data_IF_270316086077
#
_entry.id   IF_270316086077
#
_cell.length_a   1.000
_cell.length_b   1.000
_cell.length_c   1.000
_cell.angle_alpha   90.00
_cell.angle_beta   90.00
_cell.angle_gamma   90.00
#
_symmetry.space_group_name_H-M   'P 1'
#
loop_
_entity.id
_entity.type
_entity.pdbx_description
1 polymer ?
#
# COMPACT_ATOMS: atom_id res chain seq x y z
N UNK A 1 -2.07 5.61 28.30
CA UNK A 1 -2.74 4.74 27.66
C UNK A 1 -2.77 3.15 28.35
N UNK A 2 -3.81 2.35 28.05
CA UNK A 2 -3.52 0.70 28.34
C UNK A 2 -2.18 0.24 27.36
N UNK A 3 -1.82 -0.77 27.71
CA UNK A 3 -0.85 -1.89 26.36
C UNK A 3 -1.98 -2.34 25.66
N UNK A 4 -3.22 -2.44 25.58
CA UNK A 4 -3.98 -2.72 24.43
C UNK A 4 -4.37 -1.55 23.25
N UNK A 5 -4.30 -0.21 24.05
CA UNK A 5 -4.32 0.97 22.98
C UNK A 5 -3.25 1.51 22.17
N UNK A 6 -1.76 1.09 23.02
CA UNK A 6 -0.81 1.07 22.80
C UNK A 6 -0.68 0.35 21.41
N UNK A 7 -0.90 -1.06 21.50
CA UNK A 7 -0.91 -1.79 20.14
C UNK A 7 -1.56 -1.02 19.13
N UNK A 8 -3.15 -0.78 20.00
CA UNK A 8 -4.21 -0.52 18.59
C UNK A 8 -3.50 0.37 17.54
N UNK A 9 -2.74 1.91 18.38
CA UNK A 9 -2.47 3.03 17.84
C UNK A 9 -1.45 2.33 16.52
N UNK A 10 0.19 1.64 17.23
CA UNK A 10 0.83 0.97 16.36
C UNK A 10 0.25 0.40 15.04
N UNK A 11 -0.93 -0.75 15.46
CA UNK A 11 -1.54 -0.93 14.11
C UNK A 11 -1.75 0.00 13.58
N UNK A 12 -2.75 0.77 13.83
CA UNK A 12 -3.27 2.17 12.76
C UNK A 12 -1.98 3.09 11.91
N UNK A 13 -0.73 2.98 12.77
CA UNK A 13 0.62 3.33 12.21
C UNK A 13 0.95 2.64 10.62
N UNK A 14 0.75 1.87 11.34
CA UNK A 14 1.02 0.38 10.21
C UNK A 14 0.42 0.22 9.10
N UNK A 15 -0.75 0.05 9.19
CA UNK A 15 -1.92 0.00 8.45
C UNK A 15 -1.76 1.15 7.38
N UNK A 16 -1.65 2.48 8.10
CA UNK A 16 -1.59 3.40 7.13
C UNK A 16 -0.41 3.81 6.56
N UNK A 17 0.94 3.56 7.08
CA UNK A 17 1.31 3.19 6.41
C UNK A 17 1.86 2.11 5.17
N UNK A 18 1.44 1.07 5.24
CA UNK A 18 0.75 0.01 3.69
C UNK A 18 0.28 0.66 2.82
N UNK A 19 -0.85 1.21 3.34
CA UNK A 19 -1.63 1.87 2.51
C UNK A 19 -1.24 3.05 1.56
N UNK A 20 -0.27 4.15 2.04
CA UNK A 20 0.26 5.22 1.94
C UNK A 20 1.39 5.62 1.29
N UNK A 21 2.31 4.63 1.90
CA UNK A 21 3.84 4.71 1.80
C UNK A 21 4.73 5.77 2.80
N UNK A 22 3.93 7.09 2.89
CA UNK A 22 4.04 7.81 3.31
C UNK A 22 2.86 8.65 4.26
N UNK A 23 3.11 9.14 5.88
CA UNK A 23 1.84 9.34 6.36
C UNK A 23 2.22 10.21 7.42
N UNK A 24 1.57 11.53 7.37
CA UNK A 24 2.40 12.28 8.18
C UNK A 24 0.92 11.91 10.08
N UNK A 25 2.17 12.10 11.00
CA UNK A 25 1.49 12.12 12.64
C UNK A 25 -0.23 12.55 12.71
N UNK A 26 -0.36 13.62 11.76
CA UNK A 26 -1.39 14.22 11.93
C UNK A 26 -2.57 13.41 11.57
N UNK A 27 -2.64 12.56 10.10
CA UNK A 27 -3.55 11.81 9.63
C UNK A 27 -3.71 10.67 10.19
N UNK A 28 -3.00 9.88 10.33
CA UNK A 28 -3.07 9.18 11.97
C UNK A 28 -3.86 9.01 12.74
N UNK A 29 -3.41 10.55 13.49
CA UNK A 29 -4.14 10.66 14.99
C UNK A 29 -5.63 10.75 14.54
N UNK A 30 -6.14 11.34 13.18
CA UNK A 30 -7.63 11.73 12.79
C UNK A 30 -7.54 10.48 12.55
N UNK A 31 -7.22 9.72 11.61
CA UNK A 31 -8.35 8.17 11.88
C UNK A 31 -8.05 7.34 12.88
N UNK A 32 -7.71 7.45 13.66
CA UNK A 32 -7.54 6.62 14.57
C UNK A 32 -8.60 7.41 15.57
N UNK A 33 -8.76 8.21 15.71
CA UNK A 33 -10.02 9.27 16.48
C UNK A 33 -11.06 9.37 15.56
N UNK A 34 -11.65 9.30 13.89
CA UNK A 34 -12.61 8.50 13.85
C UNK A 34 -12.99 7.33 14.34
N UNK A 35 -12.61 6.18 14.10
CA UNK A 35 -12.44 4.69 13.82
C UNK A 35 -12.97 4.59 15.48
N UNK A 36 -12.39 4.84 16.26
CA UNK A 36 -12.45 4.34 18.08
C UNK A 36 -13.05 4.72 18.98
N UNK A 37 -13.87 4.97 19.80
CA UNK A 37 -14.04 5.77 20.97
C UNK A 37 -13.30 6.14 22.21
N UNK A 38 -12.06 5.75 21.89
CA UNK A 38 -11.16 6.24 22.78
C UNK A 38 -10.38 6.99 22.21
N UNK A 39 -10.25 8.23 22.24
CA UNK A 39 -9.35 9.73 21.37
C UNK A 39 -7.97 9.68 21.77
N UNK A 40 -6.84 10.30 21.20
CA UNK A 40 -6.10 10.58 21.82
C UNK A 40 -5.83 12.19 21.23
N UNK A 41 -4.78 12.90 22.30
CA UNK A 41 -4.76 14.06 21.82
C UNK A 41 -3.44 14.36 21.18
N UNK A 42 -3.08 15.49 20.06
CA UNK A 42 -1.76 15.17 19.10
C UNK A 42 -0.49 15.42 19.73
N UNK A 43 -0.45 15.86 21.06
CA UNK A 43 0.68 15.89 21.84
C UNK A 43 0.80 14.46 22.47
N UNK A 44 -0.37 13.83 22.85
CA UNK A 44 -0.02 12.67 23.61
C UNK A 44 0.07 11.76 22.67
N UNK A 45 -0.29 11.64 21.07
CA UNK A 45 0.53 11.29 20.33
C UNK A 45 1.63 10.94 19.69
N UNK A 46 1.90 12.71 19.44
CA UNK A 46 3.64 12.56 19.72
C UNK A 46 4.66 12.26 20.65
N UNK A 47 4.19 12.17 22.05
CA UNK A 47 5.09 11.98 22.86
C UNK A 47 4.72 9.83 22.72
N UNK A 48 4.07 9.61 22.60
CA UNK A 48 3.93 8.15 21.99
C UNK A 48 5.04 7.47 21.33
N UNK A 49 4.51 8.47 20.38
CA UNK A 49 5.48 7.92 18.97
C UNK A 49 6.82 8.08 18.69
N UNK A 50 7.16 8.84 19.93
CA UNK A 50 8.60 9.46 19.77
C UNK A 50 9.63 8.86 21.16
N UNK A 51 8.77 7.80 21.56
CA UNK A 51 9.76 7.24 22.14
C UNK A 51 10.03 5.89 22.09
N UNK A 52 11.47 5.40 22.42
CA UNK A 52 12.35 4.33 21.81
C UNK A 52 11.57 3.16 21.54
N UNK A 53 10.68 2.67 22.72
CA UNK A 53 10.37 1.45 22.87
C UNK A 53 8.99 1.40 21.39
N UNK A 54 8.02 2.73 20.70
CA UNK A 54 7.52 2.35 19.92
C UNK A 54 7.94 2.50 19.08
N UNK A 55 9.34 3.71 18.61
CA UNK A 55 10.14 3.30 17.73
C UNK A 55 10.83 1.62 17.27
N UNK A 56 10.80 0.95 18.37
CA UNK A 56 11.19 -0.23 17.71
C UNK A 56 10.45 -1.32 16.82
N UNK A 57 9.18 -0.65 17.83
CA UNK A 57 8.30 -1.36 17.29
C UNK A 57 7.60 -1.38 15.83
N UNK A 58 7.49 -0.52 15.55
CA UNK A 58 7.47 0.40 14.31
C UNK A 58 8.70 -0.25 13.25
N UNK A 59 10.03 -0.31 13.91
CA UNK A 59 10.94 -0.53 12.76
C UNK A 59 10.80 -2.34 12.74
N UNK A 60 10.42 -2.72 13.76
CA UNK A 60 9.98 -4.61 13.76
C UNK A 60 8.87 -4.57 12.35
N UNK A 61 8.04 -3.76 12.25
CA UNK A 61 7.59 -3.85 11.33
C UNK A 61 7.27 -2.64 9.72
N UNK A 62 9.04 -2.65 9.35
CA UNK A 62 9.16 -1.90 8.35
C UNK A 62 8.56 -0.54 8.53
N UNK A 63 8.81 0.38 9.69
CA UNK A 63 8.13 1.74 9.12
C UNK A 63 8.58 2.84 10.32
N UNK A 64 9.17 3.56 9.65
CA UNK A 64 10.50 4.50 10.57
C UNK A 64 9.37 6.04 10.49
N UNK A 65 10.21 6.47 11.67
CA UNK A 65 9.67 7.83 11.68
C UNK A 65 10.43 8.73 11.76
N UNK A 66 10.03 10.17 10.77
CA UNK A 66 11.20 10.99 10.45
C UNK A 66 10.03 12.26 10.13
N UNK A 67 10.65 13.63 10.44
CA UNK A 67 10.52 14.76 11.01
C UNK A 67 8.73 15.00 10.80
N UNK A 68 8.26 13.86 12.09
CA UNK A 68 6.88 14.02 11.63
C UNK A 68 5.84 13.26 10.59
N UNK A 69 6.23 12.30 10.09
CA UNK A 69 5.67 11.98 9.47
C UNK A 69 6.55 10.06 9.48
N UNK A 70 5.48 8.74 9.39
CA UNK A 70 6.03 7.48 8.85
C UNK A 70 5.94 7.11 7.18
N UNK A 71 6.84 6.69 7.64
CA UNK A 71 7.81 6.25 6.05
C UNK A 71 7.96 4.91 6.03
N UNK A 72 7.10 4.04 5.02
CA UNK A 72 7.51 2.67 4.98
C UNK A 72 8.91 2.47 4.17
N UNK A 73 9.73 0.94 4.80
CA UNK A 73 10.51 0.71 4.51
C UNK A 73 11.09 0.89 2.91
N UNK A 74 9.92 0.68 2.25
CA UNK A 74 10.12 0.38 0.57
C UNK A 74 10.30 1.36 0.03
N UNK A 75 10.62 2.79 0.95
CA UNK A 75 10.90 4.16 -0.13
C UNK A 75 12.44 3.76 0.57
N UNK A 76 13.19 4.03 -0.47
CA UNK A 76 14.44 3.29 -0.17
C UNK A 76 15.74 4.69 -0.37
N UNK A 77 15.17 6.15 -1.08
CA UNK A 77 15.86 6.95 -1.31
C UNK A 77 14.63 8.44 -1.07
N UNK A 78 15.62 9.27 -0.89
CA UNK A 78 14.62 11.05 -1.06
C UNK A 78 14.30 11.36 -2.20
N UNK A 79 14.84 10.76 -2.82
CA UNK A 79 14.22 10.80 -4.67
C UNK A 79 12.88 10.48 -4.67
N UNK A 80 12.32 9.10 -4.60
CA UNK A 80 11.47 8.17 -3.75
C UNK A 80 10.72 8.87 -3.30
N UNK A 81 10.93 8.87 -2.68
CA UNK A 81 9.71 10.17 -1.18
C UNK A 81 9.49 11.58 -2.10
N UNK A 82 10.18 12.15 -2.37
CA UNK A 82 10.17 13.61 -3.35
C UNK A 82 9.00 13.27 -4.55
N UNK A 83 9.35 12.19 -5.09
CA UNK A 83 8.55 11.91 -6.45
C UNK A 83 7.12 11.54 -5.82
N UNK A 84 7.06 10.67 -4.58
CA UNK A 84 5.91 10.22 -4.24
C UNK A 84 5.37 11.61 -3.42
N UNK A 85 5.49 12.49 -2.64
CA UNK A 85 4.92 13.65 -1.86
C UNK A 85 4.95 14.73 -3.40
N UNK A 86 5.02 14.35 -4.66
CA UNK A 86 4.84 15.31 -5.79
C UNK A 86 3.50 15.14 -6.37
N UNK A 87 3.65 13.56 -6.05
CA UNK A 87 2.48 12.70 -7.09
C UNK A 87 1.11 12.85 -6.03
N UNK A 88 0.90 12.99 -4.64
CA UNK A 88 0.12 13.03 -3.84
C UNK A 88 -0.53 14.43 -3.31
N UNK A 89 0.16 15.25 -3.79
CA UNK A 89 -0.13 16.84 -3.49
C UNK A 89 -1.82 17.21 -4.08
N UNK A 90 -2.25 17.57 -3.21
CA UNK A 90 -3.93 18.07 -3.21
C UNK A 90 -4.76 16.91 -3.19
N UNK A 91 -4.68 15.39 -3.11
CA UNK A 91 -5.34 14.45 -3.43
C UNK A 91 -5.76 14.09 -1.75
N UNK A 92 -7.08 13.76 -1.67
CA UNK A 92 -7.69 13.41 -0.45
C UNK A 92 -6.84 11.99 -0.16
N UNK A 93 -7.12 11.46 1.39
CA UNK A 93 -7.06 10.00 1.66
C UNK A 93 -8.06 9.19 1.48
N UNK A 94 -7.82 8.06 0.80
CA UNK A 94 -8.93 7.01 1.17
C UNK A 94 -9.17 6.45 2.33
N UNK A 95 -9.93 6.50 3.38
CA UNK A 95 -10.12 6.05 4.28
C UNK A 95 -11.50 4.64 4.52
N UNK A 96 -10.40 3.92 4.21
CA UNK A 96 -11.87 2.51 4.41
C UNK A 96 -12.17 2.51 6.05
N UNK A 97 -13.37 1.85 6.21
CA UNK A 97 -13.97 1.50 7.17
C UNK A 97 -13.00 0.86 7.91
N UNK A 98 -12.86 0.75 9.65
CA UNK A 98 -11.68 0.06 10.61
C UNK A 98 -11.41 -1.05 10.51
N UNK A 99 -12.72 -1.84 9.81
CA UNK A 99 -12.47 -4.02 9.39
C UNK A 99 -11.30 -4.13 8.59
N UNK A 100 -11.59 -3.01 7.41
CA UNK A 100 -11.21 -3.35 6.23
C UNK A 100 -9.82 -2.23 7.04
N UNK A 101 -9.85 -0.92 6.79
CA UNK A 101 -8.42 -0.72 7.42
C UNK A 101 -7.59 -1.21 8.43
N UNK A 102 -7.74 -2.27 9.18
CA UNK A 102 -6.95 -2.88 10.41
C UNK A 102 -6.39 -4.07 8.98
N UNK A 103 -6.74 -4.48 7.96
CA UNK A 103 -6.28 -5.72 7.10
C UNK A 103 -4.86 -5.17 6.68
N UNK A 104 -4.63 -3.95 6.60
CA UNK A 104 -3.40 -3.56 6.01
C UNK A 104 -2.42 -3.47 7.46
N UNK A 105 -2.65 -3.77 8.35
CA UNK A 105 -1.48 -4.06 9.10
C UNK A 105 -0.66 -5.14 8.99
N UNK A 106 -1.25 -6.47 7.87
CA UNK A 106 -0.71 -7.31 7.39
C UNK A 106 0.23 -6.85 6.21
N UNK A 107 1.37 -6.32 6.06
CA UNK A 107 2.04 -5.98 4.80
C UNK A 107 1.56 -6.65 3.58
N UNK A 108 1.26 -7.76 3.68
CA UNK A 108 0.59 -8.79 2.42
C UNK A 108 -0.88 -9.09 1.93
N UNK A 109 -1.05 -7.94 2.74
CA UNK A 109 -2.77 -8.05 2.69
C UNK A 109 -2.46 -6.66 1.12
N UNK A 110 -3.45 -7.27 0.15
CA UNK A 110 -3.99 -6.58 -0.83
C UNK A 110 -5.81 -6.57 -0.94
N UNK A 111 -6.57 -5.16 -1.63
CA UNK A 111 -7.82 -5.87 -2.23
C UNK A 111 -7.73 -6.59 -3.20
N UNK A 112 -8.37 -7.62 -3.14
CA UNK A 112 -8.79 -8.68 -3.86
C UNK A 112 -9.67 -8.42 -4.84
N UNK A 113 -9.87 -8.34 -6.23
CA UNK A 113 -10.06 -8.03 -7.43
C UNK A 113 -10.38 -9.33 -8.65
N UNK A 114 -11.60 -8.81 -9.33
CA UNK A 114 -11.86 -10.32 -10.00
C UNK A 114 -10.39 -10.09 -11.31
N UNK A 115 -10.26 -8.80 -11.78
CA UNK A 115 -8.46 -9.64 -12.46
C UNK A 115 -7.73 -9.66 -11.89
N UNK A 116 -7.27 -9.98 -10.79
CA UNK A 116 -6.09 -10.74 -9.99
C UNK A 116 -6.58 -12.66 -10.10
N UNK A 117 -8.10 -12.86 -10.35
CA UNK A 117 -7.87 -14.13 -10.51
C UNK A 117 -8.12 -14.34 -11.91
N UNK A 118 -8.54 -13.36 -12.95
CA UNK A 118 -8.43 -13.73 -14.45
C UNK A 118 -7.06 -13.81 -14.57
N UNK A 119 -5.91 -12.78 -14.39
CA UNK A 119 -4.57 -12.97 -14.02
C UNK A 119 -4.06 -14.64 -14.32
N UNK A 120 -4.41 -14.80 -12.57
CA UNK A 120 -4.28 -16.58 -11.50
C UNK A 120 -4.43 -17.50 -12.97
N UNK A 121 -5.63 -17.17 -13.76
CA UNK A 121 -6.01 -18.44 -14.79
C UNK A 121 -5.02 -18.16 -16.05
N UNK A 122 -4.74 -17.13 -16.59
CA UNK A 122 -3.45 -16.91 -17.40
C UNK A 122 -3.05 -17.69 -17.30
N UNK A 123 -2.19 -17.50 -16.20
CA UNK A 123 -0.77 -18.01 -15.56
C UNK A 123 -0.98 -19.88 -15.48
N UNK A 124 -2.45 -20.12 -14.62
CA UNK A 124 -2.31 -21.60 -15.02
C UNK A 124 -2.21 -22.50 -16.04
N UNK A 125 -2.83 -21.56 -17.23
CA UNK A 125 -2.76 -22.30 -18.71
C UNK A 125 -1.90 -22.37 -19.38
N UNK A 126 -0.39 -21.29 -19.31
CA UNK A 126 1.04 -21.09 -19.28
C UNK A 126 1.82 -22.10 -18.52
N UNK A 127 1.42 -22.34 -17.11
CA UNK A 127 2.48 -22.70 -16.35
C UNK A 127 2.34 -24.12 -15.50
N UNK A 128 0.50 -24.31 -15.56
CA UNK A 128 0.04 -25.45 -14.22
C UNK A 128 0.44 -25.23 -13.40
N UNK A 129 1.25 -26.71 -12.78
CA UNK A 129 2.19 -26.20 -11.18
C UNK A 129 3.55 -25.65 -11.15
N UNK A 130 4.23 -25.35 -12.50
CA UNK A 130 5.37 -24.77 -12.25
C UNK A 130 5.55 -23.63 -12.27
N UNK A 131 4.85 -22.28 -11.65
CA UNK A 131 4.78 -21.52 -10.53
C UNK A 131 4.13 -21.09 -10.15
N UNK A 132 4.93 -20.29 -8.61
CA UNK A 132 3.71 -20.14 -7.35
C UNK A 132 2.85 -19.10 -7.58
N UNK A 133 1.49 -19.03 -8.46
CA UNK A 133 0.77 -18.62 -9.12
C UNK A 133 0.47 -17.14 -8.78
N UNK A 134 0.14 -17.93 -6.98
CA UNK A 134 -0.70 -16.70 -6.06
C UNK A 134 0.15 -15.77 -5.02
N UNK A 135 1.78 -16.28 -5.35
CA UNK A 135 2.57 -14.87 -5.09
C UNK A 135 3.26 -14.32 -6.28
N UNK A 136 3.27 -14.63 -7.31
CA UNK A 136 3.28 -14.19 -8.74
C UNK A 136 2.30 -12.87 -8.50
N UNK A 137 1.10 -13.16 -8.28
CA UNK A 137 0.18 -12.24 -8.66
C UNK A 137 0.57 -11.27 -7.08
N UNK A 138 0.77 -11.96 -6.24
CA UNK A 138 1.13 -10.67 -5.34
C UNK A 138 1.75 -9.97 -4.88
N UNK A 139 2.87 -10.18 -5.45
CA UNK A 139 4.43 -9.65 -6.00
C UNK A 139 3.80 -8.46 -7.27
N UNK A 140 3.11 -8.83 -8.29
CA UNK A 140 2.79 -7.89 -8.90
C UNK A 140 1.78 -6.61 -8.57
N UNK A 141 0.86 -6.74 -7.57
CA UNK A 141 0.27 -6.34 -6.86
C UNK A 141 0.53 -5.06 -6.11
N UNK A 142 1.71 -6.00 -5.08
CA UNK A 142 2.60 -5.34 -4.33
C UNK A 142 3.26 -4.14 -5.31
N UNK A 143 4.05 -5.01 -6.11
CA UNK A 143 4.99 -3.01 -7.27
C UNK A 143 3.90 -2.60 -8.28
N UNK A 144 2.75 -2.85 -8.46
CA UNK A 144 1.95 -2.16 -8.75
C UNK A 144 1.71 -0.73 -7.49
N UNK A 145 0.99 -1.25 -6.57
CA UNK A 145 0.99 -0.82 -5.53
C UNK A 145 2.30 0.76 -4.69
N UNK A 146 3.26 0.15 -4.74
CA UNK A 146 4.36 0.77 -4.37
C UNK A 146 5.00 1.67 -5.54
N UNK A 147 4.61 1.49 -7.00
CA UNK A 147 5.53 1.65 -8.66
C UNK A 147 5.54 3.51 -8.52
N UNK A 148 4.98 4.12 -7.98
CA UNK A 148 5.02 5.88 -7.65
C UNK A 148 4.84 6.30 -9.31
N UNK A 149 3.77 5.68 -10.54
CA UNK A 149 3.59 5.91 -11.48
C UNK A 149 4.48 5.60 -12.44
N UNK A 150 5.50 4.50 -11.88
CA UNK A 150 6.48 3.50 -12.51
C UNK A 150 5.92 2.24 -13.53
N UNK A 151 4.48 2.41 -13.67
CA UNK A 151 3.59 1.19 -13.75
C UNK A 151 4.08 0.45 -15.43
N UNK A 152 4.68 1.43 -16.39
CA UNK A 152 5.02 0.60 -17.64
C UNK A 152 6.39 -0.33 -17.13
N UNK A 153 7.44 -0.04 -15.97
CA UNK A 153 8.33 -0.75 -16.13
C UNK A 153 7.95 -1.73 -14.65
N UNK A 154 7.01 -1.67 -13.60
CA UNK A 154 6.67 -3.10 -13.64
C UNK A 154 5.80 -3.82 -14.53
N UNK A 155 4.96 -3.75 -15.35
CA UNK A 155 4.95 -4.24 -16.84
C UNK A 155 6.07 -4.99 -17.31
N UNK A 156 6.70 -4.48 -17.68
CA UNK A 156 7.48 -4.81 -18.74
C UNK A 156 8.68 -5.78 -17.51
N UNK A 157 9.01 -5.27 -16.65
CA UNK A 157 9.09 -6.52 -15.61
C UNK A 157 8.94 -8.00 -15.22
N UNK A 158 7.31 -8.00 -15.34
CA UNK A 158 6.55 -8.86 -15.15
C UNK A 158 6.40 -9.53 -16.05
N UNK A 159 6.09 -8.91 -17.26
CA UNK A 159 6.25 -9.81 -18.91
C UNK A 159 7.84 -10.33 -19.25
N UNK A 160 9.08 -9.96 -19.07
CA UNK A 160 9.89 -9.96 -19.35
C UNK A 160 10.15 -11.43 -18.01
N UNK A 161 9.74 -11.69 -16.83
CA UNK A 161 9.70 -13.10 -15.69
C UNK A 161 9.40 -13.93 -16.06
N UNK A 162 8.46 -13.93 -16.99
CA UNK A 162 7.31 -14.65 -17.60
C UNK A 162 8.10 -15.95 -18.77
N UNK A 163 9.92 -14.96 -18.88
CA UNK A 163 10.34 -15.62 -19.96
C UNK A 163 8.94 -16.75 -21.24
N UNK A 164 8.12 -15.98 -21.73
CA UNK A 164 7.29 -16.29 -22.78
C UNK A 164 7.60 -16.01 -23.76
N UNK A 165 7.33 -16.40 -25.25
CA UNK A 165 7.38 -15.84 -26.53
C UNK A 165 6.35 -14.18 -26.42
N UNK A 166 7.50 -13.37 -26.82
CA UNK A 166 6.00 -12.14 -27.17
C UNK A 166 5.13 -11.91 -27.56
N UNK A 167 4.26 -12.72 -28.73
CA UNK A 167 2.96 -13.14 -29.32
C UNK A 167 2.36 -13.82 -27.82
N UNK A 168 2.80 -14.69 -26.81
CA UNK A 168 2.19 -15.01 -26.17
C UNK A 168 1.84 -14.43 -24.65
N UNK A 169 2.95 -13.58 -24.37
CA UNK A 169 2.79 -12.48 -23.39
C UNK A 169 2.22 -11.25 -23.48
N UNK A 170 1.90 -10.88 -24.93
CA UNK A 170 1.03 -9.96 -25.53
C UNK A 170 -0.21 -10.06 -24.58
N UNK A 171 -0.49 -11.74 -24.13
CA UNK A 171 -2.11 -11.24 -24.20
C UNK A 171 -2.41 -11.15 -22.07
N UNK A 172 -1.26 -11.34 -21.27
CA UNK A 172 -1.29 -10.66 -19.92
C UNK A 172 -1.50 -9.12 -20.06
N UNK A 173 -1.47 -8.19 -21.13
CA UNK A 173 -1.07 -6.72 -20.66
C UNK A 173 -2.34 -6.45 -20.60
N UNK A 174 -3.79 -6.47 -20.95
CA UNK A 174 -4.86 -6.13 -20.95
C UNK A 174 -5.09 -6.22 -19.35
N UNK A 175 -5.17 -7.34 -18.78
CA UNK A 175 -5.17 -7.63 -17.47
C UNK A 175 -4.29 -7.11 -16.67
N UNK A 176 -2.78 -6.85 -16.46
CA UNK A 176 -2.38 -6.49 -15.85
C UNK A 176 -2.68 -5.03 -15.51
N UNK A 177 -3.03 -4.25 -17.01
CA UNK A 177 -3.57 -3.09 -16.83
C UNK A 177 -4.95 -2.54 -15.81
N UNK A 178 -5.56 -3.79 -15.88
CA UNK A 178 -7.14 -3.85 -15.37
C UNK A 178 -6.77 -3.45 -13.73
N UNK A 179 -5.89 -4.71 -13.34
CA UNK A 179 -5.26 -4.86 -11.98
C UNK A 179 -4.46 -3.65 -11.35
N UNK A 180 -3.91 -3.09 -12.54
CA UNK A 180 -3.65 -1.38 -11.96
C UNK A 180 -4.52 0.00 -11.96
N UNK A 181 -5.35 -0.30 -12.12
CA UNK A 181 -6.60 0.34 -12.46
C UNK A 181 -7.39 0.03 -10.95
N UNK A 182 -7.58 -1.46 -10.56
CA UNK A 182 -8.53 -1.64 -9.64
C UNK A 182 -7.31 -1.94 -8.24
N UNK A 183 -6.11 -1.76 -8.28
CA UNK A 183 -5.18 -1.67 -6.92
C UNK A 183 -5.56 -0.04 -6.56
N UNK A 184 -5.30 -0.44 -4.66
CA UNK A 184 -4.94 1.25 -4.49
C UNK A 184 -3.36 1.56 -4.28
N UNK A 185 -3.33 2.65 -4.48
CA UNK A 185 -1.78 3.22 -4.89
C UNK A 185 -1.49 4.06 -3.84
N UNK A 186 0.04 3.86 -3.81
CA UNK A 186 0.61 4.84 -2.81
C UNK A 186 0.65 6.45 -3.38
N UNK A 187 0.98 6.79 -4.24
CA UNK A 187 0.84 7.87 -5.79
C UNK A 187 -0.76 8.43 -5.70
N UNK A 188 -1.67 7.62 -5.02
CA UNK A 188 -3.32 8.22 -4.89
C UNK A 188 -3.76 8.16 -3.50
N UNK A 189 -2.75 8.17 -2.44
CA UNK A 189 -3.16 7.97 -1.34
C UNK A 189 -4.31 6.88 -0.85
N UNK A 190 -3.73 5.93 -1.09
CA UNK A 190 -4.78 4.85 -1.05
C UNK A 190 -5.94 4.59 -1.86
N UNK A 191 -6.21 5.54 -2.76
CA UNK A 191 -7.31 5.46 -3.89
C UNK A 191 -6.89 4.47 -4.99
N UNK A 192 -8.08 3.55 -5.57
CA UNK A 192 -7.71 3.60 -7.18
C UNK A 192 -7.81 4.28 -7.86
N UNK A 193 -7.28 4.41 -9.15
CA UNK A 193 -7.63 5.08 -10.53
C UNK A 193 -8.98 5.72 -10.67
N UNK A 194 -10.00 4.20 -10.81
CA UNK A 194 -11.42 4.82 -10.90
C UNK A 194 -12.30 6.09 -9.32
N UNK A 195 -11.43 5.67 -8.26
CA UNK A 195 -12.55 6.16 -7.21
C UNK A 195 -11.80 7.38 -7.35
N UNK A 196 -10.65 7.91 -7.66
CA UNK A 196 -9.70 9.28 -8.03
C UNK A 196 -10.24 10.34 -8.99
N UNK A 197 -10.50 9.67 -9.85
CA UNK A 197 -11.09 10.02 -11.19
C UNK A 197 -12.67 10.67 -10.90
N UNK A 198 -13.37 9.85 -10.35
CA UNK A 198 -14.39 10.44 -9.64
C UNK A 198 -14.54 11.62 -8.96
N UNK A 199 -13.81 11.62 -8.41
CA UNK A 199 -13.51 12.66 -7.65
C UNK A 199 -13.13 14.14 -7.66
N UNK A 200 -11.93 14.19 -9.01
CA UNK A 200 -11.47 14.72 -9.46
C UNK A 200 -12.50 15.59 -10.65
N UNK A 201 -13.34 14.92 -10.94
CA UNK A 201 -14.61 15.35 -12.22
C UNK A 201 -15.31 16.58 -11.66
#
# INVERSE_FOLDING_TARGET
>A
MSMFEEELLVEYIVASTNLYGVTPFEHVCIVYNEQNESKIQMEDFTTFVTSATVQAMLEERFVFVVDGEFISEAIDSTEEKDRLDQAVRGKPYYVPDRTEFLKFVDEQYFQRTPQQEQLKQLLREDYEDSLPIDEEVAGLVYNVQVSGGGFSSVLSMFLEDLQLPIQQAERYIPVIIEIAETTRLWEHKGHTQKELLYMMS
#
